data_IF_113459731515
#
_entry.id   IF_113459731515
#
_cell.length_a   1.000
_cell.length_b   1.000
_cell.length_c   1.000
_cell.angle_alpha   90.00
_cell.angle_beta   90.00
_cell.angle_gamma   90.00
#
_symmetry.space_group_name_H-M   'P 1'
#
loop_
_entity.id
_entity.type
_entity.pdbx_description
1 polymer ?
#
# COMPACT_ATOMS: atom_id res chain seq x y z
N UNK A 1 -6.66 -5.93 -23.94
CA UNK A 1 -7.46 -6.07 -22.69
C UNK A 1 -7.98 -4.71 -22.50
N UNK A 2 -8.83 -4.26 -21.42
CA UNK A 2 -9.93 -3.10 -21.82
C UNK A 2 -9.61 -2.36 -20.74
N UNK A 3 -8.76 -2.75 -19.46
CA UNK A 3 -7.90 -1.78 -18.89
C UNK A 3 -6.81 -2.28 -18.19
N UNK A 4 -6.09 -1.54 -17.55
CA UNK A 4 -4.88 -2.03 -16.91
C UNK A 4 -5.07 -3.03 -15.76
N UNK A 5 -4.44 -3.81 -15.87
CA UNK A 5 -4.35 -4.95 -14.75
C UNK A 5 -3.28 -4.58 -13.12
N UNK A 6 -3.96 -5.02 -12.36
CA UNK A 6 -3.43 -5.19 -11.18
C UNK A 6 -1.62 -5.71 -11.08
N UNK A 7 -0.59 -5.08 -10.08
CA UNK A 7 0.51 -5.83 -10.38
C UNK A 7 0.12 -7.49 -9.84
N UNK A 8 0.82 -7.80 -9.84
CA UNK A 8 1.23 -9.54 -8.99
C UNK A 8 0.54 -8.99 -7.30
N UNK A 9 -0.27 -10.50 -7.21
CA UNK A 9 -0.13 -10.84 -5.05
C UNK A 9 0.40 -12.20 -5.25
N UNK A 10 0.51 -12.20 -4.37
CA UNK A 10 0.77 -14.11 -3.48
C UNK A 10 -0.25 -15.18 -4.22
N UNK A 11 -1.83 -14.40 -4.05
CA UNK A 11 -3.19 -15.18 -3.85
C UNK A 11 -3.78 -14.85 -5.00
N UNK A 12 -2.98 -14.57 -6.04
CA UNK A 12 -4.11 -14.23 -7.26
C UNK A 12 -3.62 -15.71 -7.89
N UNK A 13 -5.02 -16.01 -8.76
CA UNK A 13 -5.22 -17.03 -9.58
C UNK A 13 -5.61 -16.27 -11.53
N UNK A 14 -5.09 -17.24 -12.09
CA UNK A 14 -5.91 -16.87 -13.63
C UNK A 14 -7.08 -16.78 -14.06
N UNK A 15 -7.95 -16.89 -12.82
CA UNK A 15 -9.63 -17.28 -13.43
C UNK A 15 -10.27 -15.92 -13.89
N UNK A 16 -10.00 -14.64 -12.73
CA UNK A 16 -10.29 -13.48 -12.83
C UNK A 16 -9.73 -12.43 -13.65
N UNK A 17 -10.09 -11.16 -14.08
CA UNK A 17 -9.24 -9.94 -14.49
C UNK A 17 -9.66 -8.86 -14.13
N UNK A 18 -9.11 -8.37 -13.04
CA UNK A 18 -9.38 -7.13 -12.30
C UNK A 18 -8.78 -6.17 -12.83
N UNK A 19 -9.16 -5.02 -12.48
CA UNK A 19 -9.10 -3.64 -12.54
C UNK A 19 -7.75 -3.32 -11.75
N UNK A 20 -6.52 -2.48 -12.28
CA UNK A 20 -5.93 -1.43 -11.05
C UNK A 20 -6.13 -1.11 -10.73
N UNK A 21 -6.65 -0.80 -9.33
CA UNK A 21 -6.63 0.48 -8.43
C UNK A 21 -5.59 0.47 -7.20
N UNK A 22 -5.29 1.80 -7.22
CA UNK A 22 -4.82 2.37 -5.84
C UNK A 22 -5.59 2.95 -4.59
N UNK A 23 -5.67 2.53 -4.14
CA UNK A 23 -6.01 3.31 -2.76
C UNK A 23 -5.87 4.65 -2.33
N UNK A 24 -6.74 5.72 -2.04
CA UNK A 24 -5.80 6.79 -1.79
C UNK A 24 -5.82 7.22 0.14
N UNK A 25 -5.29 6.54 0.17
CA UNK A 25 -4.96 6.39 1.62
C UNK A 25 -4.02 7.62 2.57
N UNK A 26 -4.48 8.34 3.52
CA UNK A 26 -4.56 9.93 4.07
C UNK A 26 -3.03 9.99 4.05
N UNK A 27 -1.76 8.99 4.74
CA UNK A 27 -0.71 8.80 5.19
C UNK A 27 0.33 8.56 4.28
N UNK A 28 -0.30 8.19 2.87
CA UNK A 28 0.33 7.54 2.00
C UNK A 28 0.31 9.01 0.91
N UNK A 29 -0.58 10.00 0.68
CA UNK A 29 -1.08 11.16 0.15
C UNK A 29 0.08 12.16 0.56
N UNK A 30 -0.25 12.02 1.96
CA UNK A 30 0.72 13.11 2.60
C UNK A 30 2.36 13.12 2.84
N UNK A 31 2.37 11.95 2.23
CA UNK A 31 3.89 11.51 2.29
C UNK A 31 4.29 11.22 0.71
N UNK A 32 3.57 10.89 -0.29
CA UNK A 32 3.52 11.84 -1.36
C UNK A 32 3.72 13.16 -1.92
N UNK A 33 3.25 13.64 -1.16
CA UNK A 33 2.94 15.39 -1.42
C UNK A 33 4.05 15.63 -0.82
N UNK A 34 4.39 15.32 0.33
CA UNK A 34 5.87 15.64 0.48
C UNK A 34 7.41 15.01 0.17
N UNK A 35 6.81 14.03 -0.82
CA UNK A 35 8.23 13.35 -2.04
C UNK A 35 8.50 14.08 -3.12
N UNK A 36 7.10 14.11 -3.49
CA UNK A 36 6.86 14.54 -5.09
C UNK A 36 6.89 16.48 -4.68
N UNK A 37 6.60 17.14 -3.95
CA UNK A 37 6.45 18.52 -3.70
C UNK A 37 5.15 18.72 -4.73
N UNK A 38 4.49 17.57 -5.21
CA UNK A 38 3.20 18.47 -5.34
C UNK A 38 1.73 18.60 -4.74
N UNK A 39 1.74 19.93 -5.11
CA UNK A 39 0.52 20.56 -4.14
C UNK A 39 -0.62 21.45 -5.11
N UNK A 40 -0.21 21.95 -6.32
CA UNK A 40 -0.79 22.64 -6.76
C UNK A 40 -1.82 22.40 -7.42
N UNK A 41 -3.19 22.72 -7.89
CA UNK A 41 -4.29 22.40 -8.47
C UNK A 41 -4.27 21.93 -9.81
N UNK A 42 -3.08 22.63 -10.52
CA UNK A 42 -2.72 22.19 -12.13
C UNK A 42 -1.52 20.95 -11.72
N UNK A 43 -0.47 20.85 -10.80
CA UNK A 43 0.18 19.29 -10.62
C UNK A 43 -1.10 18.46 -10.31
N UNK A 44 -2.17 18.42 -9.28
CA UNK A 44 -3.28 17.36 -8.27
C UNK A 44 -4.17 17.18 -10.08
N UNK A 45 -4.62 18.11 -10.79
CA UNK A 45 -4.88 17.48 -11.50
C UNK A 45 -4.45 16.90 -13.07
N UNK A 46 -3.14 16.90 -12.72
CA UNK A 46 -2.00 16.16 -14.11
C UNK A 46 -2.23 14.92 -13.07
N UNK A 47 -2.02 14.18 -11.94
CA UNK A 47 -2.19 13.06 -10.90
C UNK A 47 -3.47 12.61 -11.37
N UNK A 48 -4.46 12.91 -11.03
CA UNK A 48 -5.93 12.60 -11.40
C UNK A 48 -6.07 12.15 -12.67
N UNK A 49 -5.47 12.81 -13.49
CA UNK A 49 -5.79 12.61 -15.25
C UNK A 49 -4.90 10.80 -15.24
N UNK A 50 -4.92 10.49 -14.68
CA UNK A 50 -4.10 9.10 -14.65
C UNK A 50 -5.09 8.10 -14.24
N UNK A 51 -6.14 8.34 -13.97
CA UNK A 51 -7.42 7.76 -13.02
C UNK A 51 -8.31 7.49 -14.69
N UNK A 52 -9.22 6.60 -14.38
CA UNK A 52 -9.98 6.57 -16.14
C UNK A 52 -11.21 6.68 -15.35
N UNK A 53 -11.89 7.53 -16.81
CA UNK A 53 -12.94 8.28 -16.65
C UNK A 53 -13.05 9.32 -15.19
N UNK A 54 -14.21 10.01 -16.21
CA UNK A 54 -15.14 11.19 -15.05
C UNK A 54 -14.60 11.25 -13.99
N UNK A 55 -15.69 9.96 -13.20
CA UNK A 55 -16.28 9.91 -11.80
C UNK A 55 -15.10 9.67 -10.93
N UNK A 56 -13.89 8.86 -11.76
CA UNK A 56 -12.46 8.46 -10.93
C UNK A 56 -11.80 9.80 -10.38
N UNK A 57 -11.68 10.19 -11.71
CA UNK A 57 -10.92 11.82 -11.68
C UNK A 57 -11.71 12.65 -11.11
N UNK A 58 -13.01 13.13 -10.45
CA UNK A 58 -13.39 13.43 -9.79
C UNK A 58 -13.83 13.16 -7.79
N UNK A 59 -13.49 11.88 -8.13
CA UNK A 59 -13.09 11.62 -6.84
C UNK A 59 -11.71 11.72 -6.13
N UNK A 60 -10.68 11.86 -7.30
CA UNK A 60 -9.28 11.75 -7.03
C UNK A 60 -8.96 13.04 -6.35
N UNK A 61 -10.20 14.18 -7.62
CA UNK A 61 -9.50 15.69 -7.06
C UNK A 61 -10.34 16.30 -5.72
N UNK A 62 -11.05 15.34 -5.46
CA UNK A 62 -11.55 15.31 -3.84
C UNK A 62 -11.12 15.08 -2.65
N UNK A 63 -11.03 13.71 -2.64
CA UNK A 63 -9.58 13.37 -2.09
C UNK A 63 -8.18 14.66 -1.95
N UNK A 64 -7.36 14.54 -2.88
CA UNK A 64 -6.41 15.73 -3.06
C UNK A 64 -6.26 16.84 -2.21
N UNK A 65 -7.57 17.70 -3.09
CA UNK A 65 -7.40 19.02 -2.86
C UNK A 65 -7.48 19.24 -1.32
N UNK A 66 -8.32 18.50 -0.42
CA UNK A 66 -8.17 18.60 0.78
C UNK A 66 -6.96 18.48 1.77
N UNK A 67 -6.67 17.01 1.32
CA UNK A 67 -5.12 16.84 1.66
C UNK A 67 -3.93 17.83 1.41
N UNK A 68 -3.93 18.39 0.48
CA UNK A 68 -3.14 19.38 -0.43
C UNK A 68 -3.38 21.03 0.69
N UNK A 69 -4.20 21.53 1.19
CA UNK A 69 -4.66 22.19 2.43
C UNK A 69 -3.58 21.69 3.72
N UNK A 70 -3.82 20.71 4.15
CA UNK A 70 -3.51 20.28 5.21
C UNK A 70 -2.12 20.27 5.33
N UNK A 71 -1.69 19.53 4.30
CA UNK A 71 -0.25 19.36 3.91
C UNK A 71 0.82 21.04 3.89
N UNK A 72 0.07 21.95 3.21
CA UNK A 72 0.82 23.24 3.05
C UNK A 72 0.43 23.89 4.15
N UNK A 73 -0.56 23.91 4.56
CA UNK A 73 -0.74 24.35 6.37
C UNK A 73 -0.25 23.65 7.67
N UNK A 74 0.10 22.53 7.70
CA UNK A 74 0.85 21.97 8.67
C UNK A 74 1.50 20.97 9.06
N UNK A 75 2.19 20.73 7.92
CA UNK A 75 2.91 19.73 7.08
C UNK A 75 4.14 20.44 6.69
N UNK A 76 4.28 21.21 5.60
CA UNK A 76 5.12 21.65 4.95
C UNK A 76 6.46 21.99 5.34
N UNK A 77 6.17 23.03 6.59
CA UNK A 77 7.07 23.75 7.15
C UNK A 77 7.65 22.69 8.20
N UNK A 78 7.28 21.74 8.97
CA UNK A 78 8.08 20.98 9.82
C UNK A 78 8.41 19.38 9.19
N UNK A 79 8.28 19.17 7.98
CA UNK A 79 8.95 18.50 7.18
C UNK A 79 10.32 18.78 6.37
N UNK A 80 10.16 20.24 5.94
CA UNK A 80 11.38 21.02 5.38
C UNK A 80 13.08 20.48 5.85
N UNK A 81 12.87 19.66 6.78
CA UNK A 81 14.09 19.66 7.79
C UNK A 81 14.62 18.39 7.22
N UNK A 82 13.07 17.22 6.54
CA UNK A 82 13.93 15.79 6.10
C UNK A 82 14.32 16.01 4.69
N UNK A 83 13.95 17.13 4.11
CA UNK A 83 14.32 16.70 2.63
C UNK A 83 15.89 16.48 2.31
N UNK A 84 16.61 16.22 3.58
CA UNK A 84 18.17 16.15 2.76
C UNK A 84 18.44 14.61 2.95
N UNK A 85 17.48 14.09 3.45
CA UNK A 85 17.32 12.60 3.85
C UNK A 85 16.25 12.00 2.89
N UNK A 86 15.23 12.65 2.49
CA UNK A 86 14.27 12.18 1.48
C UNK A 86 15.13 12.37 0.01
N UNK A 87 15.75 13.11 -0.27
CA UNK A 87 17.00 13.09 -1.27
C UNK A 87 17.80 11.71 -1.41
N UNK A 88 18.63 11.38 -0.06
CA UNK A 88 19.04 10.11 0.25
C UNK A 88 18.47 9.13 0.09
N UNK A 89 17.68 9.00 0.46
CA UNK A 89 16.28 7.70 0.75
C UNK A 89 16.16 7.96 -1.20
N UNK A 90 15.44 8.69 -1.94
CA UNK A 90 14.95 8.68 -3.06
C UNK A 90 16.36 8.09 -3.75
N UNK A 91 17.81 8.48 -4.20
CA UNK A 91 18.96 7.75 -4.26
C UNK A 91 19.17 6.52 -4.16
N UNK A 92 19.19 6.01 -3.06
CA UNK A 92 18.83 4.49 -2.70
C UNK A 92 17.90 3.68 -3.30
N UNK A 93 16.65 3.96 -3.05
CA UNK A 93 15.70 3.30 -3.62
C UNK A 93 15.88 3.48 -5.24
N UNK A 94 16.27 4.68 -5.77
CA UNK A 94 16.16 4.47 -7.27
C UNK A 94 17.04 3.28 -7.86
N UNK A 95 18.43 2.96 -7.36
CA UNK A 95 18.79 1.80 -6.96
C UNK A 95 18.71 0.12 -7.05
N UNK A 96 17.60 0.55 -6.12
CA UNK A 96 16.22 -1.11 -6.23
C UNK A 96 15.60 -0.94 -7.61
N UNK A 97 15.72 -0.16 -8.62
CA UNK A 97 14.77 -0.18 -9.83
C UNK A 97 13.74 -0.89 -9.48
N UNK A 98 12.36 -0.32 -8.64
CA UNK A 98 11.30 -1.05 -7.99
C UNK A 98 10.63 -0.53 -9.13
N UNK A 99 9.61 -1.53 -10.10
CA UNK A 99 8.68 -0.55 -10.78
C UNK A 99 7.52 -1.72 -10.74
N UNK A 100 6.51 -1.32 -12.09
CA UNK A 100 5.25 -1.78 -11.96
C UNK A 100 5.27 -2.48 -13.97
N UNK A 101 4.90 -3.48 -13.73
CA UNK A 101 4.72 -4.17 -15.49
C UNK A 101 3.07 -4.45 -15.45
N UNK A 102 3.18 -4.14 -17.00
CA UNK A 102 2.32 -4.71 -17.78
C UNK A 102 2.41 -5.38 -18.71
N UNK A 103 1.82 -6.43 -19.26
CA UNK A 103 1.89 -6.72 -20.16
C UNK A 103 0.68 -6.29 -21.78
N UNK A 104 1.32 -6.10 -22.77
CA UNK A 104 0.07 -5.30 -23.63
C UNK A 104 0.60 -5.61 -24.98
N UNK A 105 -0.47 -5.90 -26.26
CA UNK A 105 -0.35 -5.96 -27.31
C UNK A 105 -0.81 -4.79 -28.10
N UNK A 106 0.86 -4.31 -28.48
CA UNK A 106 1.31 -3.25 -29.46
C UNK A 106 1.50 -2.97 -31.12
N UNK A 107 0.58 -3.25 -31.85
CA UNK A 107 0.74 -3.01 -33.48
C UNK A 107 0.94 -4.70 -33.61
N UNK A 108 -0.07 -5.27 -32.49
CA UNK A 108 0.28 -6.90 -32.89
C UNK A 108 1.29 -7.43 -32.32
N UNK A 109 2.23 -6.93 -31.70
CA UNK A 109 3.43 -7.64 -30.74
C UNK A 109 3.21 -7.44 -29.39
N UNK A 110 3.35 -8.54 -28.84
CA UNK A 110 3.21 -8.80 -27.54
C UNK A 110 4.82 -8.45 -26.57
N UNK A 111 4.37 -7.76 -26.17
CA UNK A 111 5.64 -7.01 -24.92
C UNK A 111 5.08 -6.70 -23.80
N UNK A 112 6.29 -6.66 -23.25
CA UNK A 112 6.04 -6.39 -21.28
C UNK A 112 6.56 -4.53 -21.45
N UNK A 113 5.31 -3.84 -20.83
CA UNK A 113 5.83 -2.26 -20.10
C UNK A 113 6.19 -2.51 -19.06
N UNK A 114 7.34 -1.61 -19.07
CA UNK A 114 8.00 -1.57 -17.55
C UNK A 114 8.07 -0.13 -17.33
N UNK A 115 7.05 0.58 -15.80
CA UNK A 115 7.43 1.38 -15.50
C UNK A 115 7.95 1.45 -13.62
N UNK A 116 8.92 2.59 -14.07
CA UNK A 116 9.76 2.72 -12.72
C UNK A 116 8.64 3.35 -11.70
N UNK A 117 8.87 2.89 -10.32
CA UNK A 117 8.11 3.23 -9.59
C UNK A 117 8.61 4.74 -9.47
N UNK A 118 9.88 4.90 -8.77
CA UNK A 118 10.44 6.19 -8.57
C UNK A 118 11.52 6.40 -9.69
N UNK A 119 11.89 7.19 -9.80
CA UNK A 119 13.06 7.87 -10.90
C UNK A 119 13.46 8.70 -10.42
N UNK A 120 14.76 8.90 -10.32
CA UNK A 120 16.27 9.63 -9.77
C UNK A 120 15.90 10.85 -10.43
N UNK A 121 15.16 11.14 -11.49
CA UNK A 121 15.39 12.65 -11.71
C UNK A 121 13.82 12.81 -10.97
N UNK A 122 14.27 14.62 -10.00
CA UNK A 122 13.61 14.92 -9.36
C UNK A 122 12.35 15.65 -10.17
N UNK A 123 12.16 15.32 -11.46
CA UNK A 123 10.85 15.92 -12.40
C UNK A 123 9.56 15.16 -11.50
N UNK A 124 8.82 16.20 -10.92
CA UNK A 124 7.36 15.77 -10.09
C UNK A 124 6.15 15.05 -11.08
N UNK A 125 6.53 13.62 -12.04
CA UNK A 125 6.08 13.38 -12.69
C UNK A 125 4.42 13.05 -12.08
N UNK A 126 3.10 12.91 -12.68
CA UNK A 126 2.27 12.63 -12.47
C UNK A 126 2.37 11.29 -11.45
N UNK A 127 3.28 10.27 -12.57
CA UNK A 127 2.79 9.36 -12.01
C UNK A 127 4.18 8.79 -10.60
N UNK A 128 5.61 9.48 -10.64
CA UNK A 128 6.03 9.50 -8.82
C UNK A 128 5.14 9.80 -7.98
N UNK A 129 3.93 11.12 -7.91
CA UNK A 129 3.03 10.99 -7.01
C UNK A 129 2.75 9.38 -6.50
N UNK A 130 2.06 8.65 -7.43
CA UNK A 130 1.85 7.03 -7.33
C UNK A 130 2.63 6.18 -6.63
N UNK A 131 4.00 6.39 -7.36
CA UNK A 131 5.00 5.65 -6.71
C UNK A 131 5.68 5.63 -5.46
N UNK A 132 5.45 6.95 -4.78
CA UNK A 132 5.65 7.40 -3.43
C UNK A 132 4.62 6.92 -2.56
N UNK A 133 3.21 7.09 -3.20
CA UNK A 133 2.02 6.59 -2.29
C UNK A 133 2.49 5.17 -2.07
N UNK A 134 2.72 3.84 -2.78
CA UNK A 134 3.04 2.60 -2.45
C UNK A 134 4.26 1.90 -2.18
N UNK A 135 5.42 3.23 -2.40
CA UNK A 135 6.64 3.52 -1.13
C UNK A 135 6.27 3.48 0.01
N UNK A 136 5.35 4.08 0.02
CA UNK A 136 5.04 4.41 1.58
C UNK A 136 4.36 2.84 2.12
N UNK A 137 3.41 2.95 1.21
CA UNK A 137 2.64 1.19 1.51
C UNK A 137 3.50 0.29 2.08
N UNK A 138 4.74 0.02 0.83
CA UNK A 138 5.36 -0.74 1.13
C UNK A 138 6.21 -1.08 2.75
N UNK A 139 6.58 0.20 3.02
CA UNK A 139 7.26 0.61 4.33
C UNK A 139 6.43 0.38 5.59
N UNK A 140 5.09 0.26 5.12
CA UNK A 140 4.37 0.21 5.98
C UNK A 140 3.31 -1.12 5.82
N UNK A 141 4.60 -2.25 5.43
CA UNK A 141 3.57 -3.66 4.91
C UNK A 141 2.07 -3.92 4.54
N UNK A 142 1.74 -2.50 3.58
CA UNK A 142 0.70 -3.00 2.71
C UNK A 142 1.03 -3.85 1.45
N UNK A 143 1.76 -3.56 1.04
CA UNK A 143 2.93 -3.93 -0.23
C UNK A 143 4.01 -4.61 0.15
N UNK A 144 4.84 -5.80 -0.87
CA UNK A 144 5.46 -5.89 -0.85
C UNK A 144 6.35 -5.73 -2.22
N UNK A 145 7.80 -5.86 -2.35
CA UNK A 145 8.87 -5.66 -3.48
C UNK A 145 9.54 -6.87 -3.60
N UNK A 146 8.97 -7.97 -4.73
CA UNK A 146 9.90 -8.76 -5.18
C UNK A 146 10.98 -9.04 -6.25
N UNK A 147 11.99 -9.74 -5.90
CA UNK A 147 12.93 -9.74 -7.10
C UNK A 147 13.01 -11.25 -8.05
N UNK A 148 12.15 -10.85 -8.83
CA UNK A 148 12.14 -11.99 -9.73
C UNK A 148 13.58 -12.34 -10.66
N UNK A 149 14.49 -13.19 -11.06
CA UNK A 149 15.83 -13.49 -11.25
C UNK A 149 15.50 -14.61 -12.24
N UNK A 150 15.22 -13.95 -13.34
CA UNK A 150 15.28 -14.77 -14.70
C UNK A 150 16.90 -15.32 -15.50
N UNK A 151 16.54 -15.90 -16.78
CA UNK A 151 17.96 -16.14 -17.04
C UNK A 151 18.48 -15.27 -17.78
N UNK A 152 17.43 -14.32 -18.15
CA UNK A 152 17.78 -13.07 -19.10
C UNK A 152 18.11 -12.19 -18.16
N UNK A 153 17.04 -11.59 -17.07
CA UNK A 153 16.76 -10.33 -15.97
C UNK A 153 16.41 -10.80 -15.10
N UNK A 154 16.75 -9.81 -14.66
CA UNK A 154 15.98 -9.07 -13.67
C UNK A 154 15.06 -8.35 -13.24
N UNK A 155 14.17 -8.64 -12.51
CA UNK A 155 12.81 -8.03 -12.36
C UNK A 155 12.47 -7.23 -11.10
N UNK A 156 12.63 -6.57 -10.56
CA UNK A 156 12.26 -5.85 -9.37
C UNK A 156 10.92 -5.10 -9.22
N UNK A 157 9.76 -6.35 -8.37
CA UNK A 157 8.44 -5.43 -8.97
C UNK A 157 7.63 -5.49 -7.34
N UNK A 158 6.80 -4.40 -7.44
CA UNK A 158 6.06 -3.56 -6.74
C UNK A 158 4.62 -4.43 -6.68
N UNK A 159 4.20 -5.12 -5.59
CA UNK A 159 2.95 -6.25 -5.66
C UNK A 159 1.70 -5.20 -5.52
N UNK A 160 1.14 -5.86 -5.56
CA UNK A 160 -1.14 -5.30 -5.29
C UNK A 160 -0.81 -5.31 -4.08
N UNK A 161 -1.51 -4.14 -3.22
CA UNK A 161 -1.91 -4.01 -1.70
C UNK A 161 -2.49 -5.13 -1.34
N UNK A 162 -1.84 -5.64 -0.12
CA UNK A 162 -2.60 -7.43 0.60
C UNK A 162 -3.70 -6.74 1.77
N UNK A 163 -4.61 -7.18 2.07
CA UNK A 163 -6.51 -6.91 2.82
C UNK A 163 -5.17 -6.99 4.01
N UNK A 164 -5.60 -6.58 4.94
CA UNK A 164 -5.30 -6.53 6.43
C UNK A 164 -5.88 -8.18 6.34
N UNK A 165 -5.47 -8.99 6.69
CA UNK A 165 -6.38 -10.63 6.97
C UNK A 165 -6.08 -10.47 8.82
N UNK A 166 -7.43 -10.51 9.58
CA UNK A 166 -7.19 -10.91 11.08
C UNK A 166 -7.62 -12.01 11.11
N UNK A 167 -6.34 -12.69 11.10
CA UNK A 167 -6.44 -14.30 11.65
C UNK A 167 -6.77 -14.60 13.34
N UNK A 168 -7.77 -14.97 13.00
CA UNK A 168 -9.06 -14.96 14.44
C UNK A 168 -8.29 -16.21 14.78
N UNK A 169 -7.87 -16.45 16.17
CA UNK A 169 -7.36 -17.12 16.86
C UNK A 169 -7.68 -18.10 17.28
N UNK A 170 -8.03 -19.76 16.66
CA UNK A 170 -9.03 -20.71 17.19
C UNK A 170 -8.68 -21.09 18.20
N UNK A 171 -9.42 -21.15 19.57
CA UNK A 171 -9.23 -21.02 21.12
C UNK A 171 -9.35 -22.39 21.01
N UNK A 172 -9.44 -23.80 20.05
CA UNK A 172 -9.38 -25.21 20.14
C UNK A 172 -7.92 -25.60 19.83
N UNK A 173 -6.88 -24.75 18.86
CA UNK A 173 -5.90 -24.76 18.52
C UNK A 173 -4.93 -24.37 19.09
N UNK A 174 -5.15 -22.88 20.19
CA UNK A 174 -4.52 -22.27 21.07
C UNK A 174 -5.09 -22.49 22.26
N UNK A 175 -5.07 -23.11 22.92
CA UNK A 175 -5.50 -23.43 24.33
C UNK A 175 -5.39 -22.17 25.40
N UNK A 176 -4.09 -22.08 25.23
CA UNK A 176 -3.39 -20.92 26.33
C UNK A 176 -3.08 -20.07 25.54
N UNK A 177 -3.24 -18.61 26.11
CA UNK A 177 -2.85 -17.15 25.71
C UNK A 177 -2.08 -17.42 25.16
N UNK A 178 -1.47 -16.98 23.40
CA UNK A 178 0.01 -17.17 22.63
C UNK A 178 0.16 -15.30 22.86
N UNK A 179 -0.49 -14.66 23.35
CA UNK A 179 0.14 -13.39 23.41
C UNK A 179 1.70 -13.07 24.37
N UNK A 180 2.12 -13.83 24.70
CA UNK A 180 3.74 -13.58 25.71
C UNK A 180 4.52 -14.85 24.61
N UNK A 181 4.14 -15.81 23.87
CA UNK A 181 4.82 -16.55 23.44
C UNK A 181 4.81 -15.37 22.04
N UNK A 182 3.94 -14.81 21.62
CA UNK A 182 4.21 -13.97 20.17
C UNK A 182 4.78 -12.15 20.53
N UNK A 183 4.85 -12.21 21.99
CA UNK A 183 5.44 -10.60 22.70
C UNK A 183 7.52 -11.25 22.08
N UNK A 184 7.58 -12.70 22.67
CA UNK A 184 8.91 -13.16 22.70
C UNK A 184 9.09 -13.08 20.97
N UNK A 185 8.72 -13.78 20.50
CA UNK A 185 8.88 -13.66 18.88
C UNK A 185 8.79 -12.24 18.47
N UNK A 186 8.73 -11.70 18.36
CA UNK A 186 8.22 -9.94 18.09
C UNK A 186 9.28 -9.27 18.67
N UNK A 187 10.16 -10.07 19.60
CA UNK A 187 11.35 -9.28 20.14
C UNK A 187 12.10 -9.51 19.46
N UNK A 188 12.38 -10.90 19.33
CA UNK A 188 14.02 -11.52 18.41
C UNK A 188 13.60 -11.99 17.51
N UNK A 189 12.79 -11.37 16.31
CA UNK A 189 12.40 -11.42 14.64
C UNK A 189 12.38 -9.98 14.72
N UNK A 190 12.83 -9.67 13.85
CA UNK A 190 12.93 -8.18 13.08
C UNK A 190 11.17 -8.10 12.00
N UNK A 191 10.47 -8.44 12.71
CA UNK A 191 9.12 -8.61 11.96
C UNK A 191 8.19 -7.45 12.63
N UNK A 192 8.42 -6.14 11.98
CA UNK A 192 7.38 -5.20 12.47
C UNK A 192 6.15 -5.41 11.96
N UNK A 193 5.00 -6.32 12.33
CA UNK A 193 3.30 -5.96 12.01
C UNK A 193 3.16 -4.95 13.14
N UNK A 194 2.63 -4.09 12.38
CA UNK A 194 1.80 -3.19 13.47
C UNK A 194 0.62 -3.70 13.98
N UNK A 195 0.73 -4.72 15.13
CA UNK A 195 0.07 -5.54 16.26
C UNK A 195 -0.63 -4.09 17.32
N UNK A 196 -1.32 -2.69 16.89
CA UNK A 196 -2.48 -1.88 17.62
C UNK A 196 -3.18 -3.22 18.19
N UNK A 197 -3.10 -3.34 19.23
CA UNK A 197 -4.45 -3.82 20.04
C UNK A 197 -4.42 -5.23 20.01
N UNK A 198 -4.01 -6.48 21.01
CA UNK A 198 -3.88 -7.58 21.39
C UNK A 198 -5.93 -7.36 21.97
N UNK A 199 -6.80 -7.66 21.64
CA UNK A 199 -8.18 -8.15 21.78
C UNK A 199 -8.12 -8.48 23.20
N UNK A 200 -8.39 -8.06 24.20
CA UNK A 200 -8.77 -8.43 25.45
C UNK A 200 -9.91 -9.40 25.70
N UNK A 201 -10.21 -10.38 24.88
CA UNK A 201 -11.44 -11.30 24.53
C UNK A 201 -10.94 -12.55 25.25
N UNK A 202 -11.14 -12.51 26.96
CA UNK A 202 -10.57 -13.34 27.67
C UNK A 202 -11.77 -13.08 29.12
N UNK A 203 -12.55 -12.23 28.98
CA UNK A 203 -13.25 -11.71 30.31
C UNK A 203 -15.01 -12.24 30.14
N UNK A 204 -15.39 -13.26 29.54
CA UNK A 204 -16.70 -13.80 29.04
C UNK A 204 -16.68 -14.87 29.52
N UNK A 205 -16.53 -15.10 31.45
CA UNK A 205 -16.88 -16.03 32.09
C UNK A 205 -18.18 -16.34 32.66
N UNK A 206 -18.81 -17.12 30.73
CA UNK A 206 -20.06 -17.75 31.33
C UNK A 206 -20.37 -18.26 32.06
N UNK A 207 -21.02 -17.82 33.48
CA UNK A 207 -21.46 -19.03 34.20
C UNK A 207 -22.31 -19.45 33.81
N UNK A 208 -22.63 -21.28 34.42
CA UNK A 208 -23.65 -22.08 33.94
C UNK A 208 -24.82 -21.86 34.67
N UNK A 209 -25.80 -21.79 33.37
CA UNK A 209 -27.34 -21.81 34.07
C UNK A 209 -27.87 -22.94 33.91
N UNK A 210 -28.26 -23.61 34.95
CA UNK A 210 -29.13 -25.01 35.18
C UNK A 210 -30.53 -24.66 34.46
N UNK A 211 -30.97 -25.35 33.57
CA UNK A 211 -32.32 -25.44 32.91
C UNK A 211 -33.22 -25.44 34.29
N UNK A 212 -34.33 -24.24 33.92
CA UNK A 212 -36.00 -24.73 34.29
C UNK A 212 -36.79 -24.17 33.30
N UNK A 213 -37.25 -25.45 32.48
CA UNK A 213 -38.78 -25.54 32.04
C UNK A 213 -39.77 -24.51 33.17
N UNK A 214 -40.73 -23.69 32.60
CA UNK A 214 -42.01 -23.80 32.15
C UNK A 214 -42.84 -22.76 31.91
N UNK A 215 -43.71 -22.52 30.33
CA UNK A 215 -45.10 -22.05 30.27
C UNK A 215 -45.45 -20.68 30.89
N UNK A 216 -45.87 -19.97 29.93
CA UNK A 216 -46.98 -20.05 28.87
C UNK A 216 -47.19 -19.42 27.63
#
# INVERSE_FOLDING_TARGET
MPYVQPSFGYYDDCGAQDRHEINIARDSVLFAMFATAITSSDQLTSVCALTTGPAMFTSCMQYLLPASDVFTTLLKAPLEALRPQLTQTSQAIAGLNVSFVQWATIAGVDQVLHQPMITSSSTSSSWSFIGWMTMFDWVNDQREVYSFQGDLNTNVLMSRPHPSEVMAINPVELPYNACPYFWVVCITGTVKQHFRDCPTALTQKKAPQLPTTCLS
#
